data_IF_649797630296
#
_entry.id   IF_649797630296
#
_cell.length_a   1.000
_cell.length_b   1.000
_cell.length_c   1.000
_cell.angle_alpha   90.00
_cell.angle_beta   90.00
_cell.angle_gamma   90.00
#
_symmetry.space_group_name_H-M   'P 1'
#
loop_
_entity.id
_entity.type
_entity.pdbx_description
1 polymer ?
#
# COMPACT_ATOMS: atom_id res chain seq x y z
N UNK A 1 18.87 11.24 1.62
CA UNK A 1 18.38 10.11 1.51
C UNK A 1 19.29 8.97 1.11
N UNK A 2 19.36 7.82 1.16
CA UNK A 2 20.10 6.55 1.18
C UNK A 2 19.80 6.45 -0.48
N UNK A 3 20.10 6.13 -1.08
CA UNK A 3 20.44 5.73 -2.63
C UNK A 3 20.88 3.94 -2.80
N UNK A 4 20.27 3.41 -3.28
CA UNK A 4 20.29 1.96 -3.37
C UNK A 4 21.49 1.55 -4.39
N UNK A 5 22.15 0.41 -3.84
CA UNK A 5 23.25 -0.09 -5.02
C UNK A 5 22.47 0.04 -6.21
N UNK A 6 22.77 0.32 -7.60
CA UNK A 6 22.42 0.11 -8.53
C UNK A 6 21.69 -0.81 -9.06
N UNK A 7 22.31 -2.24 -8.71
CA UNK A 7 21.79 -3.40 -9.07
C UNK A 7 21.04 -3.93 -8.45
N UNK A 8 20.92 -3.34 -7.22
CA UNK A 8 19.70 -4.00 -6.16
C UNK A 8 18.46 -3.46 -7.01
N UNK A 9 18.38 -2.17 -6.60
CA UNK A 9 17.80 -1.41 -7.60
C UNK A 9 17.03 -1.80 -8.81
N UNK A 10 18.11 -1.86 -9.53
CA UNK A 10 17.50 -2.58 -10.62
C UNK A 10 16.56 -3.60 -10.86
N UNK A 11 16.79 -4.40 -9.55
CA UNK A 11 16.61 -5.89 -9.73
C UNK A 11 14.77 -6.13 -8.57
N UNK A 12 15.22 -5.20 -8.06
CA UNK A 12 13.94 -5.07 -7.03
C UNK A 12 12.73 -4.53 -8.16
N UNK A 13 13.17 -3.27 -8.80
CA UNK A 13 12.18 -2.66 -9.81
C UNK A 13 11.64 -3.63 -10.92
N UNK A 14 12.51 -4.60 -11.88
CA UNK A 14 12.09 -5.99 -12.38
C UNK A 14 11.24 -7.25 -11.48
N UNK A 15 11.54 -6.96 -10.54
CA UNK A 15 10.66 -7.98 -9.35
C UNK A 15 9.23 -7.38 -9.29
N UNK A 16 9.09 -6.01 -8.95
CA UNK A 16 7.90 -5.58 -8.84
C UNK A 16 7.25 -5.62 -9.90
N UNK A 17 7.29 -5.23 -11.51
CA UNK A 17 7.12 -5.24 -12.73
C UNK A 17 6.71 -6.43 -13.09
N UNK A 18 7.04 -7.24 -12.65
CA UNK A 18 6.57 -8.92 -12.99
C UNK A 18 5.28 -9.16 -11.68
N UNK A 19 5.57 -8.50 -10.93
CA UNK A 19 4.55 -8.62 -9.91
C UNK A 19 3.23 -8.48 -10.36
N UNK A 20 3.48 -6.95 -10.75
CA UNK A 20 2.30 -5.45 -11.44
C UNK A 20 1.84 -6.55 -12.68
N UNK A 21 2.61 -7.41 -13.59
CA UNK A 21 1.81 -7.94 -14.50
C UNK A 21 1.07 -9.16 -14.05
N UNK A 22 1.54 -9.83 -12.88
CA UNK A 22 0.71 -10.92 -12.49
C UNK A 22 -0.44 -10.30 -11.63
N UNK A 23 -0.99 -8.95 -10.91
CA UNK A 23 -1.98 -9.07 -10.06
C UNK A 23 -2.77 -8.33 -11.33
N UNK A 24 -2.45 -7.42 -12.64
CA UNK A 24 -2.99 -7.48 -14.06
C UNK A 24 -3.97 -8.65 -14.00
N UNK A 25 -3.03 -9.79 -14.22
CA UNK A 25 -3.61 -11.02 -14.38
C UNK A 25 -4.79 -11.89 -13.20
N UNK A 26 -4.91 -10.77 -12.62
CA UNK A 26 -6.07 -11.63 -11.42
C UNK A 26 -4.81 -12.74 -10.43
N UNK A 27 -3.75 -13.37 -10.72
CA UNK A 27 -2.48 -13.97 -10.45
C UNK A 27 -1.74 -13.22 -8.73
N UNK A 28 -3.23 -12.71 -7.99
CA UNK A 28 -2.63 -11.96 -6.60
C UNK A 28 -1.39 -13.04 -5.73
N UNK A 29 -1.15 -14.70 -6.04
CA UNK A 29 -0.43 -15.09 -5.57
C UNK A 29 0.84 -14.96 -6.24
N UNK A 30 0.96 -14.95 -7.23
CA UNK A 30 2.19 -14.85 -7.89
C UNK A 30 2.71 -13.85 -7.82
N UNK A 31 1.75 -12.42 -8.19
CA UNK A 31 2.10 -11.32 -7.59
C UNK A 31 2.92 -10.89 -6.37
N UNK A 32 1.95 -11.43 -4.92
CA UNK A 32 2.63 -11.31 -3.86
C UNK A 32 4.27 -12.23 -3.62
N UNK A 33 4.24 -13.19 -4.02
CA UNK A 33 5.43 -14.13 -4.51
C UNK A 33 6.92 -13.53 -5.10
N UNK A 34 6.20 -12.63 -5.85
CA UNK A 34 7.09 -11.70 -7.01
C UNK A 34 7.86 -10.26 -5.89
N UNK A 35 6.36 -9.57 -5.20
CA UNK A 35 7.02 -8.55 -4.27
C UNK A 35 7.69 -9.04 -2.95
N UNK A 36 7.26 -9.65 -2.27
CA UNK A 36 8.14 -10.64 -1.06
C UNK A 36 9.46 -11.03 -1.60
N UNK A 37 9.87 -11.37 -3.01
CA UNK A 37 11.39 -11.67 -3.48
C UNK A 37 11.80 -10.71 -3.84
N UNK A 38 11.11 -9.06 -4.20
CA UNK A 38 11.67 -8.27 -4.15
C UNK A 38 12.39 -7.42 -2.72
N UNK A 39 11.15 -7.60 -1.79
CA UNK A 39 11.42 -7.29 -0.56
C UNK A 39 12.87 -8.16 0.30
N UNK A 40 12.71 -9.15 0.24
CA UNK A 40 14.15 -9.89 0.66
C UNK A 40 15.39 -9.85 0.05
N UNK A 41 15.31 -8.66 -1.38
CA UNK A 41 16.89 -8.03 -1.79
C UNK A 41 16.86 -7.28 -1.17
N UNK A 42 16.20 -6.77 -0.51
CA UNK A 42 16.01 -5.37 0.36
C UNK A 42 17.58 -5.20 1.41
N UNK A 43 17.98 -4.32 1.16
CA UNK A 43 19.43 -4.52 2.59
C UNK A 43 18.86 -4.14 4.02
N UNK A 44 19.19 -4.70 4.93
CA UNK A 44 19.18 -4.50 6.17
C UNK A 44 19.32 -2.87 6.72
N UNK A 45 18.73 -2.09 7.59
CA UNK A 45 17.43 -2.21 8.07
C UNK A 45 16.74 -2.05 7.23
N UNK A 46 15.82 -2.87 6.48
CA UNK A 46 14.55 -2.36 5.55
C UNK A 46 14.22 -0.85 5.56
N UNK A 47 13.90 0.03 6.73
CA UNK A 47 12.77 0.71 6.76
C UNK A 47 13.91 2.12 6.66
N UNK A 48 15.13 2.16 6.32
CA UNK A 48 15.56 2.87 5.78
C UNK A 48 15.71 3.03 4.19
N UNK A 49 15.37 2.44 3.35
CA UNK A 49 15.19 2.26 2.07
C UNK A 49 13.58 2.87 1.29
N UNK A 50 13.42 4.09 0.11
CA UNK A 50 12.28 4.22 -0.17
C UNK A 50 11.56 3.00 -1.11
N UNK A 51 12.92 2.05 -1.48
CA UNK A 51 12.25 1.12 -2.22
C UNK A 51 11.17 0.49 -1.72
N UNK A 52 11.52 0.03 0.07
CA UNK A 52 10.81 -0.76 0.93
C UNK A 52 9.47 -0.25 0.57
N UNK A 53 9.15 1.50 0.45
CA UNK A 53 7.92 1.71 0.81
C UNK A 53 6.74 1.35 -0.43
N UNK A 54 7.56 1.12 -1.36
CA UNK A 54 7.30 1.20 -2.77
C UNK A 54 6.86 -0.24 -2.90
N UNK A 55 7.46 -1.02 -2.38
CA UNK A 55 6.95 -2.93 -2.47
C UNK A 55 6.15 -3.24 -1.20
N UNK A 56 6.22 -2.66 -0.14
CA UNK A 56 5.29 -3.20 0.52
C UNK A 56 3.57 -2.54 0.43
N UNK A 57 4.06 -1.35 -0.15
CA UNK A 57 2.83 -0.81 -0.67
C UNK A 57 2.08 -1.78 -2.03
N UNK A 58 2.75 -2.49 -2.77
CA UNK A 58 2.26 -3.12 -3.78
C UNK A 58 2.09 -4.54 -3.27
N UNK A 59 2.59 -5.12 -1.85
CA UNK A 59 2.26 -6.00 -1.42
C UNK A 59 0.93 -6.05 -0.35
N UNK A 60 1.01 -4.32 0.09
CA UNK A 60 -0.58 -4.04 0.71
C UNK A 60 -1.68 -3.61 -0.16
N UNK A 61 -1.60 -3.12 -1.25
CA UNK A 61 -2.31 -3.45 -2.44
C UNK A 61 -3.11 -4.85 -2.81
N UNK A 62 -2.05 -5.67 -3.06
CA UNK A 62 -2.67 -7.22 -3.76
C UNK A 62 -3.13 -8.22 -2.68
N UNK A 63 -3.01 -7.74 -1.23
CA UNK A 63 -3.62 -8.14 0.19
C UNK A 63 -4.87 -7.70 -0.04
N UNK A 64 -4.88 -6.06 -0.40
CA UNK A 64 -6.18 -6.11 -0.62
C UNK A 64 -6.90 -6.31 -1.04
N UNK A 65 -6.71 -6.17 -2.36
CA UNK A 65 -7.49 -7.07 -3.51
C UNK A 65 -7.37 -8.75 -3.38
N UNK A 66 -6.63 -9.19 -2.67
CA UNK A 66 -6.91 -10.58 -2.42
C UNK A 66 -7.97 -11.07 -1.30
N UNK A 67 -8.49 -9.99 -0.41
CA UNK A 67 -9.35 -9.69 0.44
C UNK A 67 -8.77 -10.47 1.67
N UNK A 68 -7.63 -10.11 2.01
CA UNK A 68 -6.64 -10.43 3.31
C UNK A 68 -6.27 -9.23 3.94
N UNK A 69 -7.33 -8.42 4.55
CA UNK A 69 -6.83 -7.09 4.62
C UNK A 69 -6.51 -7.12 6.46
N UNK A 70 -5.95 -8.58 6.94
CA UNK A 70 -5.60 -8.37 7.62
C UNK A 70 -3.32 -8.25 7.28
N UNK A 71 -3.48 -8.85 6.37
CA UNK A 71 -1.67 -9.09 5.88
C UNK A 71 -1.81 -7.46 5.31
N UNK A 72 -2.99 -6.48 5.11
CA UNK A 72 -2.68 -5.36 4.17
C UNK A 72 -2.70 -4.61 4.76
N UNK A 73 -2.58 -5.01 6.29
CA UNK A 73 -2.79 -3.76 7.35
C UNK A 73 -1.71 -4.01 8.19
N UNK A 74 -0.98 -5.03 8.15
CA UNK A 74 0.34 -5.36 8.87
C UNK A 74 1.38 -4.46 7.48
N UNK A 75 1.14 -4.82 6.77
CA UNK A 75 2.42 -4.24 5.47
C UNK A 75 2.15 -2.70 5.26
N UNK A 76 0.95 -2.30 4.98
CA UNK A 76 1.11 -1.04 4.95
C UNK A 76 1.12 -0.39 5.99
N UNK A 77 0.79 -0.71 7.58
CA UNK A 77 1.87 0.08 8.49
C UNK A 77 3.27 -0.45 8.89
N UNK A 78 3.80 -1.11 8.15
CA UNK A 78 5.39 -1.70 8.19
C UNK A 78 5.53 -0.27 7.42
N UNK A 79 5.23 -0.19 5.69
CA UNK A 79 5.58 0.91 5.23
C UNK A 79 5.34 2.63 5.53
N UNK A 80 4.70 2.89 6.73
CA UNK A 80 4.56 3.54 7.36
C UNK A 80 5.95 4.27 8.19
N UNK A 81 6.70 3.53 8.64
CA UNK A 81 8.27 3.52 9.07
C UNK A 81 9.27 3.91 7.92
N UNK A 82 8.38 3.83 6.56
CA UNK A 82 9.78 3.71 5.72
C UNK A 82 9.82 5.49 5.34
N UNK A 83 10.43 5.79 3.85
CA UNK A 83 10.85 7.16 4.21
C UNK A 83 9.96 7.39 2.68
N UNK A 84 9.47 8.64 2.72
CA UNK A 84 8.10 9.24 1.86
C UNK A 84 6.69 8.09 1.83
N UNK A 85 6.71 7.38 3.08
CA UNK A 85 5.15 6.89 2.71
C UNK A 85 4.17 7.32 3.63
N UNK A 86 4.63 8.03 4.86
CA UNK A 86 3.52 9.07 5.23
C UNK A 86 3.12 10.66 4.47
N UNK A 87 3.10 10.53 3.38
CA UNK A 87 2.61 11.49 2.30
C UNK A 87 2.47 10.98 1.14
N UNK A 88 2.48 9.60 0.94
CA UNK A 88 1.89 8.75 0.26
C UNK A 88 0.38 8.53 0.19
N UNK A 89 -0.63 9.50 -0.64
CA UNK A 89 -1.85 9.25 0.00
C UNK A 89 -2.49 8.21 -0.68
N UNK A 90 -1.97 6.60 -1.51
CA UNK A 90 -2.38 6.12 -1.86
C UNK A 90 -1.87 4.90 -0.66
N UNK A 91 -1.11 5.13 0.04
CA UNK A 91 -1.06 3.84 1.23
C UNK A 91 -2.02 4.35 2.61
N UNK A 92 -2.39 5.74 2.36
CA UNK A 92 -3.43 6.03 3.79
C UNK A 92 -5.08 5.25 3.03
N UNK A 93 -5.00 5.70 1.72
CA UNK A 93 -6.31 5.23 0.79
C UNK A 93 -6.35 3.61 1.53
N UNK A 94 -5.02 2.66 1.24
CA UNK A 94 -5.44 1.30 1.24
C UNK A 94 -5.44 0.71 2.50
N UNK A 95 -4.85 1.90 3.41
CA UNK A 95 -4.72 1.13 4.58
C UNK A 95 -6.08 1.27 5.72
N UNK A 96 -6.79 2.46 4.85
CA UNK A 96 -7.85 2.84 5.44
C UNK A 96 -9.02 2.01 5.33
N UNK A 97 -8.88 1.61 4.01
CA UNK A 97 -9.97 0.55 3.28
C UNK A 97 -9.74 -1.13 3.98
N UNK A 98 -8.46 -1.58 4.18
CA UNK A 98 -8.25 -2.50 5.04
C UNK A 98 -8.87 -2.40 6.54
N UNK A 99 -8.66 -1.79 6.77
CA UNK A 99 -9.21 -0.98 8.21
C UNK A 99 -10.78 -1.41 8.52
N UNK A 100 -11.12 -0.80 7.15
CA UNK A 100 -12.38 -0.64 7.30
C UNK A 100 -13.49 -2.05 6.94
N UNK A 101 -13.16 -2.79 5.87
CA UNK A 101 -13.21 -4.35 6.07
C UNK A 101 -12.75 -5.01 7.28
N UNK A 102 -11.73 -5.22 8.07
CA UNK A 102 -11.92 -5.55 9.66
C UNK A 102 -12.40 -4.93 10.84
N UNK A 103 -13.84 -3.78 10.34
CA UNK A 103 -14.60 -3.15 11.28
C UNK A 103 -13.84 -2.06 12.08
N UNK A 104 -12.40 -1.95 12.06
CA UNK A 104 -12.22 -1.12 12.66
C UNK A 104 -12.29 0.29 11.68
N UNK A 105 -13.43 0.84 12.21
CA UNK A 105 -14.18 2.19 11.60
C UNK A 105 -13.14 3.40 11.85
N UNK A 106 -12.63 3.56 13.43
CA UNK A 106 -12.16 4.61 13.73
C UNK A 106 -10.61 4.68 13.20
N UNK A 107 -9.89 3.87 12.91
CA UNK A 107 -8.53 3.52 12.13
C UNK A 107 -8.95 3.95 10.61
N UNK A 108 -9.45 3.18 10.13
CA UNK A 108 -10.72 3.41 9.17
C UNK A 108 -10.62 4.78 8.42
N UNK A 109 -11.50 5.84 9.54
CA UNK A 109 -11.33 7.20 9.48
C UNK A 109 -10.39 8.30 9.03
N UNK A 110 -9.60 8.22 10.33
CA UNK A 110 -8.36 8.58 10.38
C UNK A 110 -7.53 8.87 9.01
N UNK A 111 -7.55 7.08 8.50
CA UNK A 111 -6.26 7.12 7.37
C UNK A 111 -6.80 7.59 5.91
N UNK A 112 -8.44 7.38 5.36
CA UNK A 112 -9.02 7.68 4.22
C UNK A 112 -9.10 9.35 4.67
N UNK A 113 -9.62 10.11 5.96
CA UNK A 113 -9.48 11.35 6.01
C UNK A 113 -7.66 12.08 5.39
N UNK A 114 -6.40 11.26 5.76
CA UNK A 114 -5.05 11.42 5.35
C UNK A 114 -5.26 11.37 3.96
N UNK A 115 -6.34 10.49 3.35
CA UNK A 115 -5.63 10.41 2.04
C UNK A 115 -6.38 11.37 1.20
N UNK A 116 -7.76 11.62 1.86
CA UNK A 116 -8.60 12.84 1.08
C UNK A 116 -7.78 13.99 1.42
N UNK A 117 -7.15 14.53 2.54
CA UNK A 117 -6.61 15.48 2.33
C UNK A 117 -5.34 15.94 1.53
N UNK A 118 -4.37 14.81 1.57
CA UNK A 118 -3.53 14.73 0.15
C UNK A 118 -4.20 14.64 -1.03
N UNK A 119 -4.85 14.06 -1.42
CA UNK A 119 -5.46 13.82 -3.18
C UNK A 119 -6.51 14.14 -3.83
N UNK A 120 -7.18 14.68 -2.38
CA UNK A 120 -8.89 15.06 -2.67
C UNK A 120 -9.54 13.95 -2.89
N UNK A 121 -10.78 13.93 -3.07
CA UNK A 121 -12.23 12.85 -4.09
C UNK A 121 -11.74 12.07 -4.92
N UNK A 122 -10.87 12.33 -5.62
CA UNK A 122 -9.91 11.66 -7.10
C UNK A 122 -9.98 10.33 -6.37
N UNK A 123 -9.00 10.10 -5.46
CA UNK A 123 -8.51 9.33 -4.69
C UNK A 123 -9.18 7.92 -4.67
N UNK A 124 -10.26 8.15 -4.79
CA UNK A 124 -11.60 7.07 -4.14
C UNK A 124 -12.62 6.48 -5.60
N UNK A 125 -12.16 7.05 -6.91
CA UNK A 125 -12.56 7.20 -7.94
C UNK A 125 -12.62 6.00 -8.49
N UNK A 126 -12.29 5.14 -8.06
CA UNK A 126 -11.77 3.63 -8.98
C UNK A 126 -12.19 2.14 -8.12
N UNK A 127 -12.31 2.85 -6.70
CA UNK A 127 -12.86 1.87 -5.99
C UNK A 127 -14.33 1.99 -5.24
N UNK A 128 -15.03 1.12 -4.91
CA UNK A 128 -16.34 0.56 -4.00
C UNK A 128 -16.41 1.96 -3.25
N UNK A 129 -17.37 2.67 -3.76
CA UNK A 129 -17.99 3.73 -3.19
C UNK A 129 -18.03 3.85 -2.02
N UNK A 130 -18.53 3.01 -1.10
CA UNK A 130 -18.35 2.47 0.14
C UNK A 130 -17.79 3.13 1.10
N UNK A 131 -15.88 3.38 0.43
CA UNK A 131 -15.13 3.85 1.21
C UNK A 131 -15.39 5.28 1.36
N UNK A 132 -15.70 5.84 0.21
CA UNK A 132 -16.13 7.12 -0.20
C UNK A 132 -17.26 7.93 1.07
N UNK A 133 -18.30 7.50 0.64
CA UNK A 133 -19.17 7.45 1.67
C UNK A 133 -19.28 7.03 2.82
N UNK A 134 -18.45 6.13 3.39
CA UNK A 134 -18.10 5.74 4.63
C UNK A 134 -17.67 7.16 5.59
N UNK A 135 -16.54 7.84 4.27
CA UNK A 135 -15.37 8.72 4.75
C UNK A 135 -16.50 10.37 5.13
N UNK A 136 -17.42 10.32 4.49
CA UNK A 136 -18.47 11.12 4.20
C UNK A 136 -19.43 11.27 5.23
N UNK A 137 -19.58 10.01 6.15
CA UNK A 137 -20.69 10.06 7.11
C UNK A 137 -19.79 9.92 8.48
N UNK A 138 -18.05 10.41 8.67
CA UNK A 138 -17.49 10.33 9.54
C UNK A 138 -16.87 11.96 10.02
N UNK A 139 -16.81 12.69 8.58
CA UNK A 139 -16.11 14.10 8.58
C UNK A 139 -16.99 15.18 8.06
N UNK A 140 -17.16 16.16 8.43
CA UNK A 140 -17.63 17.38 7.66
C UNK A 140 -17.06 18.21 6.30
N UNK A 141 -17.89 17.95 5.07
CA UNK A 141 -17.17 17.90 4.11
C UNK A 141 -17.02 19.75 3.86
#
# INVERSE_FOLDING_TARGET
MKELDKNIHDHVTILCEEGDELAEQEDLKGALAKYWEAFDHLPEPQTLWEATTWVLTAIGDANFSGGDYKAGVDNLSYAMHCPKAIGNPFIHLRLGQCQLEQGNEKRAAEELTRAYAIAGSEIFEDDDPKYFEFLKSKIDM
#
